data_IF_405768428881
#
_entry.id   IF_405768428881
#
_cell.length_a   1.000
_cell.length_b   1.000
_cell.length_c   1.000
_cell.angle_alpha   90.00
_cell.angle_beta   90.00
_cell.angle_gamma   90.00
#
_symmetry.space_group_name_H-M   'P 1'
#
loop_
_entity.id
_entity.type
_entity.pdbx_description
1 polymer ?
#
# COMPACT_ATOMS: atom_id res chain seq x y z
N UNK A 1 -0.86 3.47 -7.16
CA UNK A 1 0.23 2.77 -8.24
C UNK A 1 1.64 4.01 -8.04
N UNK A 2 2.46 4.13 -7.81
CA UNK A 2 3.34 5.25 -7.37
C UNK A 2 5.05 4.43 -7.62
N UNK A 3 4.95 5.07 -8.76
CA UNK A 3 6.50 5.15 -9.32
C UNK A 3 7.11 6.59 -9.08
N UNK A 4 8.13 6.65 -8.32
CA UNK A 4 8.48 8.09 -7.40
C UNK A 4 9.11 8.43 -9.17
N UNK A 5 8.43 9.66 -9.12
CA UNK A 5 8.84 10.56 -9.82
C UNK A 5 10.26 11.26 -9.53
N UNK A 6 11.53 11.02 -9.67
CA UNK A 6 12.38 11.99 -9.67
C UNK A 6 12.30 13.49 -9.25
N UNK A 7 11.88 14.19 -8.21
CA UNK A 7 12.04 15.66 -8.34
C UNK A 7 13.39 15.47 -6.99
N UNK A 8 13.89 14.72 -7.26
CA UNK A 8 15.21 14.89 -6.03
C UNK A 8 16.62 15.99 -6.48
N UNK A 9 15.74 16.92 -6.64
CA UNK A 9 16.69 18.27 -6.38
C UNK A 9 15.99 19.81 -6.27
N UNK A 10 15.44 20.16 -4.57
CA UNK A 10 15.27 21.37 -4.64
C UNK A 10 15.50 21.45 -2.80
N UNK A 11 17.00 21.90 -2.63
CA UNK A 11 17.36 21.42 -1.20
C UNK A 11 16.49 23.27 -0.66
N UNK A 12 15.97 23.09 0.29
CA UNK A 12 15.71 24.26 1.56
C UNK A 12 16.46 24.10 2.69
N UNK A 13 17.26 25.03 2.85
CA UNK A 13 18.06 24.77 3.95
C UNK A 13 16.50 24.76 5.09
N UNK A 14 16.50 24.40 6.29
CA UNK A 14 16.27 24.81 7.28
C UNK A 14 17.41 24.79 8.92
N UNK A 15 17.58 26.50 8.82
CA UNK A 15 17.56 26.90 9.99
C UNK A 15 16.62 26.82 10.91
N UNK A 16 17.78 26.21 12.57
CA UNK A 16 16.88 27.22 14.00
C UNK A 16 16.05 27.16 14.51
N UNK A 17 15.63 26.16 15.61
CA UNK A 17 14.96 26.82 16.25
C UNK A 17 15.00 25.94 18.18
N UNK A 18 15.20 26.64 18.53
CA UNK A 18 16.02 26.30 20.39
C UNK A 18 15.03 25.71 20.70
N UNK A 19 15.95 24.79 21.87
CA UNK A 19 15.60 24.33 22.80
C UNK A 19 14.88 25.14 24.45
N UNK A 20 13.45 25.23 25.00
CA UNK A 20 13.66 25.21 26.37
C UNK A 20 13.04 24.26 27.39
N UNK A 21 14.40 24.13 28.12
CA UNK A 21 13.97 22.84 29.07
C UNK A 21 13.13 23.67 30.49
N UNK A 22 12.02 23.10 31.00
CA UNK A 22 11.90 23.94 32.78
C UNK A 22 12.18 22.67 33.51
N UNK A 23 12.91 22.45 34.27
CA UNK A 23 12.94 21.27 35.28
C UNK A 23 11.89 21.79 36.75
N UNK A 24 11.25 21.06 37.08
CA UNK A 24 10.54 20.39 38.40
C UNK A 24 11.22 19.72 39.36
N UNK A 25 11.31 20.04 40.50
CA UNK A 25 11.85 19.90 41.76
C UNK A 25 11.22 18.52 42.29
N UNK A 26 11.93 17.60 42.77
CA UNK A 26 11.24 16.78 44.19
C UNK A 26 11.03 17.42 45.27
N UNK A 27 9.66 16.97 45.88
CA UNK A 27 9.88 16.84 47.37
C UNK A 27 9.26 15.66 47.83
N UNK A 28 9.76 15.09 49.12
CA UNK A 28 10.04 14.22 49.75
C UNK A 28 8.97 14.37 51.16
N UNK A 29 8.41 13.04 51.48
CA UNK A 29 8.20 12.89 52.36
C UNK A 29 8.04 11.29 53.24
N UNK A 30 8.79 10.83 54.14
CA UNK A 30 8.74 10.29 54.84
C UNK A 30 7.23 9.85 55.54
N UNK A 31 7.29 8.55 55.87
CA UNK A 31 6.59 7.65 57.07
C UNK A 31 6.61 6.40 57.47
N UNK A 32 7.22 6.11 58.39
CA UNK A 32 7.60 5.02 59.04
C UNK A 32 7.06 3.93 59.09
N UNK A 33 7.87 2.44 59.27
CA UNK A 33 7.27 1.26 59.17
C UNK A 33 6.21 0.35 60.27
N UNK A 34 5.06 -0.49 60.54
CA UNK A 34 4.85 -0.83 61.14
C UNK A 34 5.19 -2.87 61.41
N UNK A 35 4.90 -3.38 62.12
CA UNK A 35 5.50 -4.85 61.96
C UNK A 35 5.47 -6.12 61.57
N UNK A 36 6.31 -6.72 60.43
CA UNK A 36 6.32 -8.04 59.74
C UNK A 36 5.86 -9.02 60.39
N UNK A 37 4.75 -9.72 60.76
CA UNK A 37 4.88 -11.26 61.38
C UNK A 37 3.56 -11.88 61.20
N UNK A 38 2.63 -11.55 60.77
CA UNK A 38 1.14 -12.30 60.32
C UNK A 38 0.58 -12.66 59.37
N UNK A 39 1.05 -12.43 57.89
CA UNK A 39 0.76 -12.65 56.53
C UNK A 39 1.32 -13.50 55.11
N UNK A 40 2.49 -14.57 55.97
CA UNK A 40 3.27 -14.94 55.28
C UNK A 40 2.50 -15.98 54.99
N UNK A 41 1.62 -16.93 55.54
CA UNK A 41 0.82 -18.51 55.19
C UNK A 41 -0.08 -18.03 54.33
N UNK A 42 -1.38 -17.03 53.87
CA UNK A 42 -2.06 -17.14 53.32
C UNK A 42 -1.99 -16.83 51.72
N UNK A 43 -0.20 -16.14 51.31
CA UNK A 43 -0.08 -15.81 50.01
C UNK A 43 0.65 -16.72 49.28
N UNK A 44 0.60 -18.15 49.75
CA UNK A 44 1.63 -18.79 49.05
C UNK A 44 0.47 -19.81 47.94
N UNK A 45 -0.81 -20.35 48.60
CA UNK A 45 -1.67 -20.95 47.82
C UNK A 45 -2.54 -20.05 46.76
N UNK A 46 -2.83 -18.74 46.77
CA UNK A 46 -3.16 -18.02 46.12
C UNK A 46 -2.27 -17.65 45.11
N UNK A 47 -0.86 -17.50 44.78
CA UNK A 47 -0.06 -17.58 43.69
C UNK A 47 -0.22 -18.63 42.70
N UNK A 48 -0.34 -19.75 43.41
CA UNK A 48 0.38 -21.12 42.41
C UNK A 48 -1.43 -21.15 41.48
N UNK A 49 -2.58 -20.73 41.57
CA UNK A 49 -3.95 -20.50 41.04
C UNK A 49 -3.72 -19.55 40.24
N UNK A 50 -2.81 -18.59 40.28
CA UNK A 50 -2.66 -17.55 39.09
C UNK A 50 -2.04 -18.08 38.30
N UNK A 51 -1.37 -19.13 38.21
CA UNK A 51 -0.57 -19.09 37.19
C UNK A 51 -0.78 -20.03 36.08
N UNK A 52 -2.20 -21.00 36.40
CA UNK A 52 -2.64 -22.10 35.63
C UNK A 52 -4.30 -21.29 34.80
N UNK A 53 -4.26 -20.17 34.60
CA UNK A 53 -5.55 -19.89 33.78
C UNK A 53 -5.27 -20.18 32.22
N UNK A 54 -5.92 -21.38 31.32
CA UNK A 54 -5.44 -21.84 30.54
C UNK A 54 -5.15 -20.51 29.71
N UNK A 55 -4.57 -20.27 28.85
CA UNK A 55 -3.89 -19.31 28.06
C UNK A 55 -5.35 -19.37 26.84
N UNK A 56 -5.87 -18.76 26.60
CA UNK A 56 -7.37 -18.84 26.05
C UNK A 56 -6.77 -18.48 24.91
N UNK A 57 -6.73 -19.35 23.35
CA UNK A 57 -5.66 -19.00 22.10
C UNK A 57 -6.19 -17.72 21.73
N UNK A 58 -5.17 -16.84 21.73
CA UNK A 58 -5.96 -15.22 21.32
C UNK A 58 -6.37 -16.08 20.00
N UNK A 59 -6.93 -15.17 19.50
CA UNK A 59 -7.31 -15.37 18.15
C UNK A 59 -6.45 -14.87 17.26
N UNK A 60 -5.77 -15.65 16.10
CA UNK A 60 -4.49 -15.52 15.53
C UNK A 60 -4.92 -13.99 14.82
N UNK A 61 -4.27 -13.39 15.22
CA UNK A 61 -4.34 -11.79 14.27
C UNK A 61 -4.36 -12.23 12.87
N UNK A 62 -5.35 -11.65 12.61
CA UNK A 62 -5.54 -11.37 11.08
C UNK A 62 -4.18 -10.73 10.48
N UNK A 63 -3.64 -10.82 9.32
CA UNK A 63 -2.94 -10.23 8.01
C UNK A 63 -3.94 -10.15 6.72
N UNK A 64 -3.16 -9.14 5.87
CA UNK A 64 -3.87 -8.75 5.09
C UNK A 64 -3.02 -9.95 3.79
N UNK A 65 -2.40 -11.20 4.77
CA UNK A 65 -1.98 -12.22 3.83
C UNK A 65 -2.69 -13.12 3.63
N UNK A 66 -2.88 -13.86 2.57
CA UNK A 66 -3.23 -15.00 2.71
C UNK A 66 -2.47 -16.56 1.84
N UNK A 67 -2.69 -17.28 2.94
CA UNK A 67 -2.07 -18.82 2.06
C UNK A 67 -2.95 -19.47 1.44
N UNK A 68 -1.98 -19.56 -0.26
CA UNK A 68 -2.99 -20.98 -0.76
C UNK A 68 -2.49 -22.04 -1.48
N UNK A 69 -2.80 -23.31 -1.33
CA UNK A 69 -2.20 -24.44 -0.81
C UNK A 69 -2.71 -25.42 -1.94
N UNK A 70 -2.48 -26.02 -2.92
CA UNK A 70 -2.13 -27.33 -4.17
C UNK A 70 -2.11 -28.43 -3.06
N UNK A 71 -1.83 -29.58 -4.15
CA UNK A 71 -1.23 -30.63 -3.66
C UNK A 71 0.31 -30.79 -3.41
N UNK A 72 0.98 -29.70 -4.48
CA UNK A 72 2.57 -29.72 -4.46
C UNK A 72 3.03 -28.92 -3.97
N UNK A 73 2.21 -27.16 -3.83
CA UNK A 73 2.65 -26.37 -3.38
C UNK A 73 2.03 -25.37 -2.58
N UNK A 74 2.69 -24.52 -1.44
CA UNK A 74 2.25 -23.74 -0.86
C UNK A 74 2.95 -22.48 -1.35
N UNK A 75 1.54 -21.08 -1.64
CA UNK A 75 1.96 -19.68 -2.27
C UNK A 75 1.60 -19.06 -1.18
N UNK A 76 1.93 -17.75 -0.74
CA UNK A 76 1.39 -16.49 -0.10
C UNK A 76 1.45 -15.41 -1.05
N UNK A 77 0.01 -14.74 -0.47
CA UNK A 77 -0.79 -13.73 -1.63
C UNK A 77 -0.64 -12.59 -0.38
N UNK A 78 -0.02 -11.71 -0.79
CA UNK A 78 0.05 -10.54 0.28
C UNK A 78 -0.46 -9.33 -0.53
N UNK A 79 -1.66 -8.72 -0.22
CA UNK A 79 -2.12 -7.52 -0.24
C UNK A 79 -1.21 -6.45 -0.03
N UNK A 80 -0.94 -5.51 -1.39
CA UNK A 80 -0.08 -4.21 -1.04
C UNK A 80 -0.33 -3.06 -0.77
N UNK A 81 -0.12 -2.23 0.05
CA UNK A 81 0.09 -0.43 0.53
C UNK A 81 0.94 0.09 -0.10
N UNK A 82 1.08 0.66 -1.72
CA UNK A 82 1.87 1.15 -2.41
C UNK A 82 2.90 2.37 -1.46
N UNK A 83 2.63 2.63 -0.91
CA UNK A 83 3.31 4.23 0.13
C UNK A 83 2.73 4.25 1.39
N UNK A 84 3.99 3.85 2.31
CA UNK A 84 3.63 3.97 4.00
C UNK A 84 4.62 4.93 4.63
N UNK A 85 4.04 4.93 5.97
CA UNK A 85 5.03 5.52 6.87
C UNK A 85 6.37 4.80 7.68
N UNK A 86 7.31 5.02 7.67
CA UNK A 86 8.48 4.15 8.53
C UNK A 86 7.60 3.69 9.86
N UNK A 87 6.93 4.37 10.37
CA UNK A 87 6.17 4.00 12.03
C UNK A 87 5.09 2.44 11.34
N UNK A 88 4.80 2.59 10.47
CA UNK A 88 4.01 1.16 9.65
C UNK A 88 5.10 0.07 10.16
N UNK A 89 6.43 0.18 10.08
CA UNK A 89 7.48 -1.02 10.49
C UNK A 89 8.08 -1.67 11.70
N UNK A 90 8.33 -2.34 11.75
CA UNK A 90 7.75 -3.68 11.00
C UNK A 90 6.81 -4.10 10.94
N UNK A 91 6.42 -4.98 9.72
CA UNK A 91 5.63 -5.68 9.66
C UNK A 91 5.18 -7.03 10.50
N UNK A 92 3.98 -7.54 10.27
CA UNK A 92 3.33 -8.40 11.23
C UNK A 92 4.21 -9.59 10.89
N UNK A 93 5.02 -10.67 11.99
CA UNK A 93 5.26 -11.72 11.89
C UNK A 93 4.75 -12.59 11.12
N UNK A 94 3.44 -12.44 10.67
CA UNK A 94 2.63 -13.77 9.93
C UNK A 94 3.76 -13.51 8.70
N UNK A 95 3.65 -11.92 8.25
CA UNK A 95 4.28 -11.25 6.68
C UNK A 95 5.86 -11.47 6.46
N UNK A 96 6.22 -11.36 7.58
CA UNK A 96 7.64 -11.77 7.43
C UNK A 96 7.95 -13.48 7.37
N UNK A 97 7.69 -14.07 8.27
CA UNK A 97 7.76 -16.29 8.18
C UNK A 97 7.08 -16.26 6.33
N UNK A 98 6.57 -15.97 5.50
CA UNK A 98 5.73 -15.86 4.56
C UNK A 98 6.64 -15.30 3.52
N UNK A 99 7.12 -14.22 3.50
CA UNK A 99 8.74 -13.58 2.67
C UNK A 99 10.12 -15.07 3.01
N UNK A 100 10.17 -15.36 4.23
CA UNK A 100 11.42 -16.29 4.17
C UNK A 100 11.02 -17.44 4.18
N UNK A 101 9.69 -18.22 4.04
CA UNK A 101 9.74 -19.61 3.41
C UNK A 101 9.54 -19.00 2.04
N UNK A 102 9.26 -18.28 1.39
CA UNK A 102 9.58 -18.09 -0.18
C UNK A 102 10.67 -18.39 -0.85
N UNK A 103 11.12 -18.84 -1.73
CA UNK A 103 12.11 -19.03 -2.59
C UNK A 103 12.32 -17.74 -3.70
N UNK A 104 11.05 -17.03 -4.11
CA UNK A 104 10.65 -16.28 -4.97
C UNK A 104 9.90 -15.11 -4.72
N UNK A 105 10.16 -13.61 -5.24
CA UNK A 105 9.31 -12.55 -4.84
C UNK A 105 8.57 -12.52 -6.18
N UNK A 106 7.00 -12.05 -6.30
CA UNK A 106 6.34 -11.83 -7.51
C UNK A 106 5.79 -10.84 -7.08
N UNK A 107 5.46 -9.67 -8.27
CA UNK A 107 5.11 -8.24 -8.01
C UNK A 107 4.18 -8.09 -8.63
N UNK A 108 3.62 -7.45 -9.00
CA UNK A 108 2.74 -6.64 -10.40
C UNK A 108 3.53 -6.26 -11.53
N UNK A 109 5.04 -5.45 -11.14
CA UNK A 109 5.85 -5.49 -12.09
C UNK A 109 7.18 -5.82 -11.26
N UNK A 110 7.95 -5.98 -12.21
CA UNK A 110 9.89 -6.33 -12.11
C UNK A 110 10.39 -4.41 -11.61
N UNK A 111 9.92 -4.28 -10.78
CA UNK A 111 10.86 -2.88 -10.19
C UNK A 111 11.85 -2.76 -10.71
N UNK A 112 13.05 -4.15 -10.62
CA UNK A 112 14.30 -3.66 -10.90
C UNK A 112 14.15 -3.96 -12.87
N UNK A 113 13.54 -4.03 -13.44
CA UNK A 113 13.70 -3.99 -14.82
C UNK A 113 12.66 -2.68 -15.14
N UNK A 114 12.19 -1.94 -14.42
CA UNK A 114 11.89 -0.41 -14.41
C UNK A 114 13.13 0.13 -14.45
N UNK A 115 13.91 0.46 -15.05
CA UNK A 115 15.30 1.35 -14.55
C UNK A 115 14.59 3.25 -14.83
N UNK A 116 14.94 3.56 -14.11
CA UNK A 116 14.80 5.27 -14.53
C UNK A 116 14.68 5.68 -15.66
N UNK A 117 15.23 5.68 -16.91
CA UNK A 117 15.13 6.15 -17.57
C UNK A 117 14.12 6.01 -18.64
N UNK A 118 13.99 4.03 -18.49
CA UNK A 118 12.99 3.49 -19.02
C UNK A 118 11.41 4.06 -18.50
N UNK A 119 11.37 4.29 -17.20
CA UNK A 119 10.47 5.26 -16.37
C UNK A 119 10.18 6.02 -17.06
N UNK A 120 10.95 7.25 -17.31
CA UNK A 120 11.04 8.23 -17.61
C UNK A 120 10.31 8.26 -19.10
N UNK A 121 10.69 7.19 -20.03
CA UNK A 121 10.77 7.37 -21.51
C UNK A 121 9.07 6.66 -21.95
N UNK A 122 8.52 5.92 -20.98
CA UNK A 122 7.21 5.82 -20.60
C UNK A 122 6.17 6.23 -20.51
N UNK A 123 6.86 7.41 -19.01
CA UNK A 123 5.84 8.50 -18.80
C UNK A 123 6.04 9.80 -20.11
N UNK A 124 6.70 9.95 -20.46
CA UNK A 124 6.79 11.13 -21.96
C UNK A 124 6.26 10.67 -22.72
N UNK A 125 6.01 9.15 -23.28
CA UNK A 125 5.13 8.70 -24.14
C UNK A 125 3.63 8.75 -23.59
N UNK A 126 3.42 8.66 -22.31
CA UNK A 126 1.93 8.09 -22.33
C UNK A 126 1.39 8.94 -21.47
N UNK A 127 2.05 9.72 -20.66
CA UNK A 127 1.51 10.68 -19.93
C UNK A 127 1.37 12.37 -20.24
N UNK A 128 2.03 12.08 -21.19
CA UNK A 128 1.92 13.77 -21.49
C UNK A 128 1.65 13.96 -23.25
N UNK A 129 1.18 14.88 -23.70
CA UNK A 129 0.24 15.27 -24.98
C UNK A 129 1.54 15.58 -25.62
N UNK A 130 2.28 14.73 -27.03
CA UNK A 130 3.18 15.31 -28.10
C UNK A 130 2.86 16.00 -29.01
N UNK A 131 1.49 15.96 -28.84
CA UNK A 131 0.64 16.93 -30.16
C UNK A 131 0.18 18.56 -30.02
N UNK A 132 0.72 19.09 -29.26
CA UNK A 132 0.19 20.38 -28.95
C UNK A 132 -0.69 20.64 -27.92
N UNK A 133 -1.33 19.62 -27.51
CA UNK A 133 -2.85 19.66 -26.69
C UNK A 133 -2.37 20.05 -25.45
N UNK A 134 -3.12 21.23 -24.29
CA UNK A 134 -2.99 20.57 -22.90
C UNK A 134 -3.79 20.17 -22.11
N UNK A 135 -3.59 20.12 -21.17
CA UNK A 135 -4.30 19.42 -20.04
C UNK A 135 -5.45 20.16 -19.94
N UNK A 136 -5.43 22.03 -19.46
CA UNK A 136 -6.26 22.82 -19.86
C UNK A 136 -7.48 22.38 -21.10
N UNK A 137 -7.17 22.27 -22.19
CA UNK A 137 -7.87 22.20 -23.18
C UNK A 137 -8.70 20.50 -23.44
N UNK A 138 -8.17 20.21 -22.66
CA UNK A 138 -8.82 18.44 -22.39
C UNK A 138 -9.57 17.89 -21.75
N UNK A 139 -9.89 18.79 -20.41
CA UNK A 139 -10.75 19.00 -19.17
C UNK A 139 -11.94 19.88 -18.80
N UNK A 140 -12.78 19.95 -18.12
CA UNK A 140 -13.75 20.89 -18.34
C UNK A 140 -13.28 22.12 -17.77
N UNK A 141 -13.59 23.49 -17.79
CA UNK A 141 -12.89 24.60 -16.94
C UNK A 141 -13.37 24.52 -15.58
N UNK A 142 -14.13 23.67 -15.24
CA UNK A 142 -14.82 23.51 -13.34
C UNK A 142 -13.45 22.39 -13.27
N UNK A 143 -12.70 21.20 -13.62
CA UNK A 143 -11.97 20.53 -13.41
C UNK A 143 -10.41 21.27 -13.38
N UNK A 144 -10.45 21.92 -14.43
CA UNK A 144 -9.16 22.81 -14.64
C UNK A 144 -8.88 23.83 -13.44
N UNK A 145 -10.18 24.40 -13.40
CA UNK A 145 -9.98 25.47 -12.16
C UNK A 145 -9.68 24.51 -11.02
N UNK A 146 -10.80 23.32 -10.34
CA UNK A 146 -9.99 22.77 -9.18
C UNK A 146 -8.36 22.30 -9.33
N UNK A 147 -7.91 21.43 -10.17
CA UNK A 147 -6.88 21.40 -10.72
C UNK A 147 -5.72 22.49 -10.40
N UNK A 148 -5.70 23.34 -10.53
CA UNK A 148 -5.64 24.83 -10.79
C UNK A 148 -4.70 25.33 -9.31
N UNK A 149 -6.16 25.40 -8.52
CA UNK A 149 -6.13 25.40 -7.09
C UNK A 149 -5.37 24.98 -6.69
N UNK A 150 -5.28 23.21 -6.47
CA UNK A 150 -4.67 22.42 -5.74
C UNK A 150 -3.47 22.45 -6.23
N UNK A 151 -2.56 22.67 -7.28
CA UNK A 151 -1.20 23.12 -7.69
C UNK A 151 -0.77 24.28 -7.13
N UNK A 152 -1.29 25.36 -7.04
CA UNK A 152 -1.25 26.26 -5.95
C UNK A 152 -0.85 26.27 -4.72
N UNK A 153 -1.75 25.26 -4.14
CA UNK A 153 -1.80 25.33 -2.45
C UNK A 153 -0.44 24.27 -2.15
N UNK A 154 0.07 23.36 -3.44
CA UNK A 154 1.57 23.12 -3.35
C UNK A 154 2.95 23.95 -3.68
N UNK A 155 2.79 25.34 -3.81
CA UNK A 155 3.51 26.26 -4.42
C UNK A 155 3.71 26.02 -5.48
N UNK A 156 2.96 25.12 -6.53
CA UNK A 156 3.81 24.85 -8.05
C UNK A 156 3.72 25.56 -9.15
N UNK A 157 4.05 25.75 -10.00
CA UNK A 157 3.46 26.51 -11.22
C UNK A 157 2.89 25.85 -12.11
N UNK A 158 1.63 26.22 -12.76
CA UNK A 158 0.55 25.29 -13.14
C UNK A 158 0.94 24.63 -14.65
N UNK A 159 2.30 25.92 -14.98
CA UNK A 159 2.73 25.82 -16.48
C UNK A 159 3.37 24.04 -16.75
N UNK A 160 4.23 23.36 -15.05
CA UNK A 160 4.72 22.63 -15.20
C UNK A 160 3.75 21.37 -15.93
N UNK A 161 2.37 21.45 -15.59
CA UNK A 161 1.32 20.48 -15.58
C UNK A 161 1.16 20.90 -17.24
N UNK A 162 1.24 21.83 -17.63
CA UNK A 162 0.07 21.91 -19.26
C UNK A 162 0.10 20.38 -20.12
N UNK A 163 1.20 19.92 -20.12
CA UNK A 163 1.27 18.83 -21.28
C UNK A 163 0.93 17.62 -20.67
N UNK A 164 0.04 17.52 -19.50
CA UNK A 164 -0.03 16.48 -18.86
C UNK A 164 -1.91 15.85 -19.54
N UNK A 165 -1.32 14.70 -19.29
CA UNK A 165 -2.51 13.87 -20.17
C UNK A 165 -3.72 13.71 -18.57
N UNK A 166 -4.77 14.07 -18.35
CA UNK A 166 -5.80 13.90 -16.96
C UNK A 166 -5.27 12.58 -15.97
N UNK A 167 -5.27 11.38 -16.33
CA UNK A 167 -4.37 10.55 -16.03
C UNK A 167 -3.56 10.29 -14.98
N UNK A 168 -2.65 11.26 -15.99
CA UNK A 168 -0.90 11.73 -15.39
C UNK A 168 -0.89 12.88 -14.14
N UNK A 169 -1.64 14.27 -14.48
CA UNK A 169 -1.87 14.63 -13.45
C UNK A 169 -3.08 14.37 -12.33
N UNK A 170 -3.22 13.38 -12.59
CA UNK A 170 -4.19 12.67 -10.83
C UNK A 170 -3.32 11.99 -9.93
N UNK A 171 -2.17 11.01 -10.87
CA UNK A 171 -1.10 10.13 -10.53
C UNK A 171 -0.22 11.27 -9.53
N UNK A 172 0.53 12.31 -9.94
CA UNK A 172 1.21 13.17 -9.97
C UNK A 172 0.81 13.68 -9.14
N UNK A 173 -0.73 14.83 -8.66
CA UNK A 173 -1.27 15.36 -7.81
C UNK A 173 -1.48 14.55 -6.05
N UNK A 174 -1.67 13.25 -6.30
CA UNK A 174 -2.20 12.13 -5.79
C UNK A 174 -0.39 12.01 -4.72
N UNK A 175 0.35 11.63 -5.80
CA UNK A 175 1.78 11.70 -5.44
C UNK A 175 2.22 12.91 -4.51
N UNK A 176 2.18 13.96 -4.93
CA UNK A 176 2.43 15.26 -3.95
C UNK A 176 2.02 15.30 -2.78
N UNK A 177 0.40 14.97 -2.62
CA UNK A 177 -0.45 15.11 -1.58
C UNK A 177 0.53 13.78 -0.56
N UNK A 178 0.72 12.23 -0.79
CA UNK A 178 0.80 11.46 0.11
C UNK A 178 2.34 11.88 0.61
N UNK A 179 3.39 12.77 -0.51
CA UNK A 179 4.78 12.86 -0.10
C UNK A 179 4.72 14.00 1.05
N UNK A 180 3.56 15.29 1.21
CA UNK A 180 3.16 16.11 1.97
C UNK A 180 2.53 15.57 3.24
N UNK A 181 1.84 14.11 3.01
CA UNK A 181 1.58 13.84 4.47
C UNK A 181 2.13 12.72 5.06
N UNK A 182 3.67 12.70 4.59
CA UNK A 182 4.75 11.98 4.95
C UNK A 182 4.46 10.64 4.56
N UNK A 183 3.74 10.20 3.69
CA UNK A 183 3.97 8.88 2.88
C UNK A 183 5.05 8.33 1.97
N UNK A 184 5.82 7.91 1.62
CA UNK A 184 6.96 7.36 1.00
C UNK A 184 6.23 6.18 0.37
N UNK A 185 6.28 6.18 -0.91
CA UNK A 185 6.61 4.98 -1.74
C UNK A 185 7.27 4.08 -1.77
N UNK A 186 8.96 4.33 -1.57
CA UNK A 186 9.70 3.84 -0.92
C UNK A 186 9.82 2.93 0.00
N UNK A 187 8.94 3.51 0.78
CA UNK A 187 8.11 2.59 1.77
C UNK A 187 6.84 1.95 1.66
N UNK A 188 6.69 1.42 0.49
CA UNK A 188 5.59 0.81 0.01
C UNK A 188 6.22 -0.79 0.39
N UNK A 189 4.78 -1.56 0.53
CA UNK A 189 4.93 -2.79 0.66
C UNK A 189 5.87 -3.56 -0.32
N UNK A 190 5.54 -3.66 -1.42
CA UNK A 190 5.80 -3.97 -2.56
C UNK A 190 7.42 -3.28 -2.63
N UNK A 191 8.26 -2.11 -2.38
CA UNK A 191 9.48 -1.78 -2.87
C UNK A 191 10.44 -2.03 -1.30
N UNK A 192 9.40 -2.29 -0.50
CA UNK A 192 10.27 -2.28 0.88
C UNK A 192 10.47 -4.63 0.65
N UNK A 193 9.59 -4.90 0.24
CA UNK A 193 9.85 -6.52 -0.06
C UNK A 193 11.12 -6.42 -1.29
N UNK A 194 10.52 -5.79 -2.24
CA UNK A 194 12.38 -6.06 -3.33
C UNK A 194 12.95 -5.50 -3.27
N UNK A 195 13.23 -4.53 -2.16
CA UNK A 195 14.47 -4.08 -2.03
C UNK A 195 15.32 -4.67 -1.12
N UNK A 196 14.64 -5.97 0.10
CA UNK A 196 15.04 -7.26 0.82
C UNK A 196 15.10 -8.21 0.06
N UNK A 197 14.21 -8.58 -1.24
CA UNK A 197 14.88 -9.37 -2.34
C UNK A 197 16.24 -9.67 -2.85
N UNK A 198 15.83 -8.27 -3.29
CA UNK A 198 18.01 -7.64 -4.04
C UNK A 198 18.74 -8.27 -2.90
N UNK A 199 18.69 -7.99 -1.73
CA UNK A 199 19.46 -8.18 -0.89
C UNK A 199 20.06 -9.51 -0.51
N UNK A 200 18.86 -10.63 -0.47
CA UNK A 200 18.65 -11.25 0.11
C UNK A 200 19.44 -12.41 -1.39
N UNK A 201 19.31 -11.99 -2.53
CA UNK A 201 19.74 -12.36 -3.39
C UNK A 201 18.16 -13.33 -4.10
N UNK A 202 17.53 -12.84 -3.73
CA UNK A 202 15.69 -13.76 -4.30
C UNK A 202 15.63 -13.66 -5.81
N UNK A 203 15.02 -14.59 -6.33
CA UNK A 203 14.47 -14.08 -8.11
C UNK A 203 13.23 -13.33 -7.46
N UNK A 204 13.38 -11.83 -8.49
CA UNK A 204 12.37 -10.94 -8.54
C UNK A 204 11.15 -11.13 -9.88
N UNK A 205 10.33 -11.27 -10.12
CA UNK A 205 9.46 -11.93 -11.47
C UNK A 205 8.34 -10.90 -11.20
N UNK A 206 7.90 -10.20 -12.23
CA UNK A 206 6.63 -8.77 -12.68
C UNK A 206 5.62 -9.91 -12.98
N UNK A 207 4.23 -9.82 -13.05
CA UNK A 207 3.39 -10.57 -13.33
C UNK A 207 2.50 -10.01 -15.00
N UNK A 208 3.20 -8.40 -14.60
CA UNK A 208 3.02 -7.58 -15.99
C UNK A 208 4.18 -6.94 -16.27
N UNK A 209 4.19 -6.09 -16.84
CA UNK A 209 4.90 -5.08 -17.49
C UNK A 209 4.68 -3.66 -17.47
N UNK A 210 5.55 -2.48 -16.97
CA UNK A 210 5.31 -1.18 -16.60
C UNK A 210 4.36 -0.77 -17.89
N UNK A 211 5.02 -1.14 -18.96
CA UNK A 211 4.81 -0.37 -20.30
C UNK A 211 2.88 -0.98 -20.22
N UNK A 212 2.65 -2.18 -19.97
CA UNK A 212 1.02 -2.10 -19.99
C UNK A 212 0.15 -1.48 -18.99
N UNK A 213 1.04 -1.63 -17.72
CA UNK A 213 0.20 -0.64 -16.83
C UNK A 213 0.05 0.45 -16.71
N UNK A 214 0.87 1.15 -17.71
CA UNK A 214 0.84 2.68 -17.81
C UNK A 214 -0.29 2.52 -19.05
N UNK A 215 0.19 1.73 -20.01
CA UNK A 215 -0.75 2.04 -21.53
C UNK A 215 -2.09 1.47 -20.79
N UNK A 216 -3.10 1.37 -19.63
CA UNK A 216 -4.04 0.84 -18.89
C UNK A 216 -4.86 2.29 -18.73
N UNK A 217 -3.96 3.38 -18.24
CA UNK A 217 -4.74 4.92 -18.03
C UNK A 217 -4.59 5.39 -19.40
N UNK A 218 -3.74 5.27 -20.34
CA UNK A 218 -3.59 5.98 -21.60
C UNK A 218 -4.54 5.66 -22.62
N UNK A 219 -5.18 4.49 -22.58
CA UNK A 219 -6.13 3.94 -23.16
C UNK A 219 -7.43 4.32 -22.56
N UNK A 220 -7.52 4.87 -21.68
CA UNK A 220 -9.25 4.87 -21.16
C UNK A 220 -9.35 6.50 -21.56
N UNK A 221 -10.72 5.96 -22.54
CA UNK A 221 -11.76 7.60 -22.70
C UNK A 221 -11.24 8.79 -22.05
N UNK A 222 -11.38 9.81 -22.93
CA UNK A 222 -10.96 11.39 -22.11
C UNK A 222 -11.79 11.59 -21.24
N UNK A 223 -12.98 11.20 -20.94
CA UNK A 223 -13.99 11.75 -19.90
C UNK A 223 -13.63 10.44 -18.94
N UNK A 224 -13.32 9.55 -18.90
CA UNK A 224 -12.85 8.60 -17.54
C UNK A 224 -11.79 8.99 -16.84
N UNK A 225 -10.48 9.37 -17.79
CA UNK A 225 -9.18 10.29 -17.44
C UNK A 225 -9.76 11.11 -16.69
N UNK A 226 -10.91 12.21 -17.34
CA UNK A 226 -11.39 13.64 -16.51
C UNK A 226 -11.43 13.09 -14.99
N UNK A 227 -12.60 12.19 -15.23
CA UNK A 227 -13.25 11.57 -13.69
C UNK A 227 -12.48 10.97 -13.17
N UNK A 228 -11.44 10.45 -13.27
CA UNK A 228 -10.26 10.08 -12.49
C UNK A 228 -9.62 11.07 -11.87
N UNK A 229 -9.11 11.96 -12.73
CA UNK A 229 -8.60 13.58 -11.90
C UNK A 229 -9.57 14.25 -11.03
N UNK A 230 -10.95 14.64 -11.33
CA UNK A 230 -12.06 14.83 -10.29
C UNK A 230 -12.24 14.48 -9.17
N UNK A 231 -12.17 13.08 -9.74
CA UNK A 231 -12.35 12.19 -8.22
C UNK A 231 -11.29 12.44 -7.15
N UNK A 232 -10.02 12.58 -7.65
CA UNK A 232 -8.75 12.56 -7.53
C UNK A 232 -8.75 14.20 -6.49
N UNK A 233 -9.13 15.13 -7.11
CA UNK A 233 -9.38 16.10 -6.92
C UNK A 233 -10.23 16.68 -5.15
N UNK A 234 -11.51 15.80 -5.58
CA UNK A 234 -12.14 16.06 -4.16
C UNK A 234 -12.02 15.07 -3.13
N UNK A 235 -10.96 14.23 -3.57
CA UNK A 235 -10.96 13.32 -2.15
C UNK A 235 -9.27 14.01 -1.46
N UNK A 236 -8.83 15.13 -2.15
CA UNK A 236 -7.45 15.74 -1.48
C UNK A 236 -7.44 16.07 -0.25
N UNK A 237 -8.84 16.53 0.35
CA UNK A 237 -9.25 16.99 1.69
C UNK A 237 -9.68 16.13 2.99
N UNK A 238 -10.05 14.75 2.22
CA UNK A 238 -10.13 13.72 3.36
C UNK A 238 -8.96 12.65 3.41
N UNK A 239 -8.24 12.83 2.32
CA UNK A 239 -7.04 11.55 1.83
C UNK A 239 -6.39 10.71 3.02
N UNK A 240 -5.83 12.10 4.16
CA UNK A 240 -5.17 11.36 5.48
C UNK A 240 -5.92 10.56 6.14
N UNK A 241 -7.07 10.90 6.51
CA UNK A 241 -8.25 10.35 7.42
C UNK A 241 -8.37 8.84 6.33
N UNK A 242 -8.65 9.21 5.53
CA UNK A 242 -9.15 7.53 4.77
C UNK A 242 -7.93 6.57 4.59
N UNK A 243 -6.59 6.95 4.20
CA UNK A 243 -5.70 6.45 4.31
C UNK A 243 -4.68 6.01 5.99
N UNK A 244 -5.35 6.44 7.01
CA UNK A 244 -5.37 6.18 7.98
C UNK A 244 -6.19 5.15 8.78
N UNK A 245 -7.41 5.21 8.13
CA UNK A 245 -8.76 3.79 8.09
C UNK A 245 -7.90 2.80 7.22
N UNK A 246 -7.49 3.13 6.22
CA UNK A 246 -6.94 2.34 5.16
C UNK A 246 -6.16 1.27 5.93
N UNK A 247 -5.21 1.84 6.53
CA UNK A 247 -3.75 1.35 6.75
C UNK A 247 -4.08 0.54 8.14
N UNK A 248 -5.03 1.24 8.95
CA UNK A 248 -5.62 0.17 10.02
C UNK A 248 -6.26 -0.88 9.88
N UNK A 249 -6.86 -0.54 8.78
CA UNK A 249 -7.76 -2.64 8.81
C UNK A 249 -6.85 -3.16 7.68
N UNK A 250 -5.75 -2.60 7.10
CA UNK A 250 -5.16 -3.32 6.70
C UNK A 250 -3.87 -3.96 7.48
N UNK A 251 -3.12 -3.66 8.74
CA UNK A 251 -2.72 -4.10 9.55
C UNK A 251 -3.66 -4.78 10.50
N UNK A 252 -4.90 -4.38 10.77
CA UNK A 252 -5.96 -5.58 11.53
C UNK A 252 -6.31 -6.80 10.53
N UNK A 253 -6.25 -7.11 9.02
CA UNK A 253 -6.64 -7.82 8.28
C UNK A 253 -7.73 -7.59 7.68
N UNK A 254 -8.56 -6.76 7.76
CA UNK A 254 -9.96 -6.66 8.26
C UNK A 254 -10.16 -6.29 6.61
N UNK A 255 -10.90 -7.28 5.94
CA UNK A 255 -11.20 -7.49 4.40
C UNK A 255 -12.45 -6.44 3.86
N UNK A 256 -13.48 -6.26 5.01
CA UNK A 256 -14.50 -5.45 5.08
C UNK A 256 -14.24 -3.93 4.85
N UNK A 257 -13.27 -3.27 5.55
CA UNK A 257 -12.68 -2.07 5.78
C UNK A 257 -12.65 -1.87 4.10
N UNK A 258 -11.06 -2.58 4.12
CA UNK A 258 -10.33 -2.16 2.59
C UNK A 258 -11.54 -2.37 1.24
N UNK A 259 -12.28 -3.42 1.68
CA UNK A 259 -13.51 -3.67 0.30
C UNK A 259 -14.03 -2.05 0.20
N UNK A 260 -14.83 -1.73 1.34
CA UNK A 260 -15.31 -0.38 1.23
C UNK A 260 -14.03 0.77 0.75
N UNK A 261 -13.36 0.60 1.00
CA UNK A 261 -12.39 2.21 0.81
C UNK A 261 -11.66 1.80 -0.56
N UNK A 262 -11.42 0.65 -1.22
CA UNK A 262 -10.99 0.76 -1.97
C UNK A 262 -11.36 0.29 -3.17
N UNK A 263 -12.50 -0.84 -2.87
CA UNK A 263 -13.33 -1.12 -4.17
C UNK A 263 -15.27 -0.33 -4.22
N UNK A 264 -15.30 0.55 -3.08
CA UNK A 264 -16.54 1.48 -4.01
C UNK A 264 -16.54 2.21 -4.72
N UNK A 265 -15.39 3.17 -4.88
CA UNK A 265 -14.97 3.99 -5.96
C UNK A 265 -15.11 2.84 -7.58
N UNK A 266 -14.71 2.09 -7.28
CA UNK A 266 -14.53 1.65 -8.82
C UNK A 266 -15.83 0.76 -9.07
N UNK A 267 -16.50 0.35 -7.99
CA UNK A 267 -18.24 0.28 -7.97
C UNK A 267 -18.94 1.18 -8.88
N UNK A 268 -18.69 2.41 -8.92
CA UNK A 268 -19.15 3.37 -9.46
C UNK A 268 -18.67 3.70 -10.84
N UNK A 269 -17.51 3.06 -11.54
CA UNK A 269 -16.87 3.16 -12.53
C UNK A 269 -16.43 2.06 -13.32
N UNK A 270 -18.05 1.03 -13.61
CA UNK A 270 -17.39 -0.43 -14.04
C UNK A 270 -16.72 -1.15 -14.91
N UNK A 271 -16.23 0.20 -15.92
CA UNK A 271 -15.18 0.11 -17.25
C UNK A 271 -13.89 0.09 -16.70
N UNK A 272 -13.66 1.27 -15.88
CA UNK A 272 -11.99 0.92 -15.05
C UNK A 272 -11.99 -0.07 -13.69
N UNK A 273 -13.21 -0.17 -13.05
CA UNK A 273 -13.18 -1.10 -12.36
C UNK A 273 -12.39 -2.72 -13.29
N UNK A 274 -12.77 -2.86 -14.49
CA UNK A 274 -13.01 -4.11 -15.77
C UNK A 274 -11.82 -3.90 -15.81
N UNK A 275 -11.24 -3.04 -16.29
CA UNK A 275 -9.82 -2.20 -16.77
C UNK A 275 -8.93 -2.55 -15.96
N UNK A 276 -8.87 -1.98 -14.91
CA UNK A 276 -7.45 -1.60 -13.74
C UNK A 276 -7.61 -3.28 -12.94
N UNK A 277 -8.54 -3.85 -12.75
CA UNK A 277 -8.51 -4.76 -11.32
C UNK A 277 -9.07 -6.30 -12.07
N UNK A 278 -10.35 -6.35 -12.89
CA UNK A 278 -10.89 -7.53 -13.11
C UNK A 278 -9.87 -8.52 -14.38
N UNK A 279 -9.79 -7.55 -15.63
CA UNK A 279 -9.14 -8.05 -16.47
C UNK A 279 -7.57 -8.63 -15.97
N UNK A 280 -7.09 -7.69 -15.17
CA UNK A 280 -5.48 -8.19 -14.77
C UNK A 280 -5.54 -9.31 -14.23
N UNK A 281 -6.69 -9.44 -13.22
CA UNK A 281 -6.68 -10.65 -11.83
C UNK A 281 -6.71 -11.84 -12.90
N UNK A 282 -7.90 -11.18 -13.86
CA UNK A 282 -7.52 -12.92 -14.86
C UNK A 282 -6.58 -12.90 -15.63
N UNK A 283 -6.23 -12.34 -15.87
CA UNK A 283 -4.43 -12.51 -17.00
C UNK A 283 -3.04 -12.98 -15.91
N UNK A 284 -3.26 -12.60 -14.17
CA UNK A 284 -2.41 -12.56 -13.69
C UNK A 284 -2.80 -14.37 -13.52
N UNK A 285 -4.33 -14.40 -12.96
CA UNK A 285 -4.65 -16.26 -12.06
C UNK A 285 -3.71 -17.25 -12.86
N UNK A 286 -4.00 -17.28 -14.54
CA UNK A 286 -3.48 -18.76 -14.86
C UNK A 286 -1.45 -18.35 -14.58
N UNK A 287 -0.52 -17.19 -14.29
CA UNK A 287 0.28 -16.84 -13.93
C UNK A 287 0.66 -17.67 -12.39
N UNK A 288 -0.35 -17.33 -11.33
CA UNK A 288 -0.38 -17.74 -10.25
C UNK A 288 -0.35 -19.36 -9.67
N UNK A 289 -1.61 -19.75 -10.93
CA UNK A 289 -1.83 -21.19 -10.95
C UNK A 289 -0.15 -21.85 -11.22
N UNK A 290 0.30 -21.47 -12.36
CA UNK A 290 1.70 -22.05 -12.94
C UNK A 290 2.45 -22.30 -11.51
N UNK A 291 2.87 -21.34 -10.39
CA UNK A 291 3.48 -21.18 -9.04
C UNK A 291 3.03 -22.51 -8.75
N UNK A 292 1.18 -22.45 -8.40
CA UNK A 292 1.07 -23.91 -7.16
C UNK A 292 1.54 -25.18 -7.79
N UNK A 293 1.46 -25.31 -9.08
CA UNK A 293 2.17 -26.19 -10.11
C UNK A 293 4.05 -26.52 -9.88
N UNK A 294 4.41 -25.51 -9.16
CA UNK A 294 5.47 -26.09 -9.32
C UNK A 294 6.17 -26.44 -7.46
N UNK A 295 7.02 -26.80 -6.80
CA UNK A 295 7.60 -27.00 -5.28
C UNK A 295 8.28 -26.11 -5.06
N UNK A 296 8.60 -24.95 -5.79
CA UNK A 296 9.33 -23.92 -4.85
C UNK A 296 8.37 -22.61 -3.94
N UNK A 297 8.26 -22.70 -2.84
CA UNK A 297 7.07 -21.45 -2.20
C UNK A 297 7.31 -20.23 -2.68
N UNK A 298 6.37 -19.30 -3.24
CA UNK A 298 6.59 -17.81 -3.19
C UNK A 298 6.12 -17.34 -2.31
N UNK A 299 6.31 -15.70 -2.57
CA UNK A 299 5.57 -14.94 -2.07
C UNK A 299 4.99 -13.47 -3.28
N UNK A 300 3.65 -13.65 -3.75
CA UNK A 300 3.36 -12.63 -4.05
C UNK A 300 2.53 -11.46 -3.78
N UNK A 301 3.13 -10.42 -4.44
CA UNK A 301 2.60 -9.12 -3.54
C UNK A 301 1.89 -8.17 -4.50
N UNK A 302 0.86 -7.89 -4.27
CA UNK A 302 -0.36 -7.37 -5.39
C UNK A 302 -1.05 -6.17 -4.75
N UNK A 303 -1.25 -5.27 -5.30
CA UNK A 303 -1.87 -4.01 -4.58
C UNK A 303 -3.50 -4.58 -3.56
N UNK A 304 -3.86 -4.44 -2.88
CA UNK A 304 -4.60 -4.87 -1.72
C UNK A 304 -6.18 -5.19 -2.59
N UNK A 305 -6.43 -4.37 -3.14
CA UNK A 305 -7.91 -4.33 -3.89
C UNK A 305 -7.94 -5.22 -5.40
N UNK A 306 -6.46 -5.76 -5.63
CA UNK A 306 -6.85 -6.98 -6.46
C UNK A 306 -6.64 -8.72 -5.74
N UNK A 307 -6.80 -8.30 -4.16
CA UNK A 307 -7.21 -9.71 -3.88
C UNK A 307 -8.19 -9.79 -3.25
N UNK A 308 -9.08 -8.76 -3.52
CA UNK A 308 -10.77 -8.65 -2.06
C UNK A 308 -12.03 -8.31 -3.50
N UNK A 309 -12.70 -8.56 -3.23
CA UNK A 309 -14.14 -8.48 -3.78
C UNK A 309 -14.48 -9.59 -5.02
N UNK A 310 -15.41 -8.99 -5.52
CA UNK A 310 -16.01 -10.13 -6.68
C UNK A 310 -14.93 -9.75 -7.93
N UNK A 311 -14.40 -10.98 -8.48
CA UNK A 311 -12.94 -11.13 -9.55
C UNK A 311 -11.68 -10.85 -8.91
N UNK A 312 -11.91 -10.49 -7.42
CA UNK A 312 -10.38 -10.49 -6.85
C UNK A 312 -9.50 -12.02 -6.67
N UNK A 313 -8.46 -12.08 -6.40
CA UNK A 313 -7.69 -13.60 -6.77
C UNK A 313 -7.93 -14.41 -5.61
N UNK A 314 -8.33 -13.76 -4.34
CA UNK A 314 -8.87 -15.07 -3.44
C UNK A 314 -9.79 -15.90 -4.03
N UNK A 315 -11.13 -14.58 -4.45
CA UNK A 315 -12.32 -15.67 -5.41
C UNK A 315 -12.11 -16.40 -6.26
N UNK A 316 -11.05 -15.83 -7.34
CA UNK A 316 -10.53 -16.91 -8.38
C UNK A 316 -10.18 -18.06 -8.27
N UNK A 317 -9.25 -17.99 -7.59
CA UNK A 317 -7.94 -19.59 -6.38
C UNK A 317 -9.47 -20.26 -6.09
N UNK A 318 -10.24 -20.05 -5.34
CA UNK A 318 -10.96 -20.31 -4.05
C UNK A 318 -12.15 -21.11 -5.57
N UNK A 319 -12.78 -20.60 -6.75
CA UNK A 319 -13.34 -21.05 -7.55
C UNK A 319 -12.64 -21.97 -8.40
N UNK A 320 -11.54 -21.92 -8.48
CA UNK A 320 -10.63 -23.25 -9.27
C UNK A 320 -10.23 -24.19 -8.13
N UNK A 321 -10.33 -24.65 -7.05
CA UNK A 321 -10.29 -25.43 -5.78
C UNK A 321 -9.55 -25.48 -5.23
N UNK A 322 -8.64 -24.28 -4.73
CA UNK A 322 -7.67 -23.95 -4.40
C UNK A 322 -7.72 -23.83 -2.46
N UNK A 323 -7.24 -24.29 -1.74
CA UNK A 323 -7.69 -23.92 -0.06
C UNK A 323 -6.76 -22.87 -0.07
N UNK A 324 -7.73 -21.84 0.62
CA UNK A 324 -7.53 -20.42 0.59
C UNK A 324 -7.91 -20.05 1.95
N UNK A 325 -6.30 -19.72 2.47
CA UNK A 325 -6.63 -19.46 4.28
C UNK A 325 -6.08 -17.86 4.65
N UNK A 326 -7.04 -16.99 5.22
CA UNK A 326 -6.01 -15.35 5.42
C UNK A 326 -5.30 -15.90 7.02
N UNK A 327 -4.44 -15.50 7.00
CA UNK A 327 -3.11 -15.79 8.38
C UNK A 327 -3.12 -14.47 9.18
#
# INVERSE_FOLDING_TARGET
MGYGLGFDNVNFSTSEMKENRTEISADRMMRSPKPLAARILYGFVVLTALLAQPQQPRAQEKSFLWKVQSQQNTIYLLGSIHALRRENYPLKPAIEQAYEKSKRLILEIDLGAAAQDKVQGIILQKGVYLDGRSLQQTVSDKTFSLFQKQVEEFGLPIAAFNRFKPWYAAVTLLSLKLNKLGFDQKQGVDWSFFNRAKNDQKPVVGLETLEYQMGLFDQMSAGDQEEMLLQTLKAMDSLEKDLDKLIRGWVAGDVNVLDSLLLESFRQHPKVEQALLIDRNRQWLPKVEAYLSQSDPCLVVVGAAHLIGKGGLIELLKARGYTVEQM
#
